data_IF_857493047652
#
_entry.id   IF_857493047652
#
_cell.length_a   1.000
_cell.length_b   1.000
_cell.length_c   1.000
_cell.angle_alpha   90.00
_cell.angle_beta   90.00
_cell.angle_gamma   90.00
#
_symmetry.space_group_name_H-M   'P 1'
#
loop_
_entity.id
_entity.type
_entity.pdbx_description
1 polymer ?
#
# COMPACT_ATOMS: atom_id res chain seq x y z
N UNK A 1 18.43 0.65 -30.92
CA UNK A 1 17.47 0.01 -30.76
C UNK A 1 16.11 0.56 -29.14
N UNK A 2 14.92 0.22 -30.06
CA UNK A 2 14.04 0.54 -28.75
C UNK A 2 14.11 0.21 -27.19
N UNK A 3 14.01 1.34 -26.42
CA UNK A 3 14.43 0.60 -24.90
C UNK A 3 13.47 -0.26 -24.38
N UNK A 4 13.81 -1.61 -23.60
CA UNK A 4 12.78 -2.48 -23.45
C UNK A 4 12.09 -1.84 -22.07
N UNK A 5 10.75 -1.50 -22.10
CA UNK A 5 9.73 -1.46 -21.33
C UNK A 5 9.72 -2.28 -19.79
N UNK A 6 9.37 -3.36 -20.50
CA UNK A 6 9.17 -4.76 -19.89
C UNK A 6 10.42 -5.28 -19.12
N UNK A 7 11.22 -4.35 -18.56
CA UNK A 7 12.47 -5.36 -18.06
C UNK A 7 11.84 -6.27 -16.42
N UNK A 8 12.83 -7.05 -16.37
CA UNK A 8 12.02 -7.64 -15.13
C UNK A 8 12.10 -6.80 -13.62
N UNK A 9 13.00 -5.76 -13.21
CA UNK A 9 12.35 -5.08 -12.25
C UNK A 9 11.31 -4.32 -12.40
N UNK A 10 11.16 -3.55 -13.07
CA UNK A 10 9.54 -2.76 -13.66
C UNK A 10 8.55 -3.88 -13.58
N UNK A 11 8.70 -5.06 -13.85
CA UNK A 11 7.14 -5.97 -14.08
C UNK A 11 7.02 -6.46 -12.73
N UNK A 12 8.53 -6.77 -11.72
CA UNK A 12 8.18 -6.89 -10.03
C UNK A 12 7.48 -5.22 -9.41
N UNK A 13 8.29 -4.20 -9.90
CA UNK A 13 7.60 -3.10 -9.20
C UNK A 13 6.05 -3.20 -9.27
N UNK A 14 5.82 -3.33 -10.77
CA UNK A 14 4.31 -3.64 -10.69
C UNK A 14 3.19 -4.73 -10.56
N UNK A 15 4.01 -5.58 -9.84
CA UNK A 15 3.32 -6.95 -9.35
C UNK A 15 3.35 -6.36 -7.86
N UNK A 16 4.16 -5.99 -6.81
CA UNK A 16 4.84 -5.35 -5.71
C UNK A 16 3.13 -4.18 -5.81
N UNK A 17 3.06 -3.69 -6.16
CA UNK A 17 1.53 -2.26 -6.63
C UNK A 17 0.35 -3.31 -6.56
N UNK A 18 0.68 -4.47 -7.88
CA UNK A 18 -0.96 -5.18 -7.89
C UNK A 18 -1.15 -5.71 -6.47
N UNK A 19 -0.41 -6.29 -5.93
CA UNK A 19 -0.34 -7.03 -4.36
C UNK A 19 -0.35 -6.13 -3.38
N UNK A 20 -0.36 -5.25 -3.49
CA UNK A 20 -0.32 -3.57 -2.20
C UNK A 20 -1.56 -3.47 -2.29
N UNK A 21 -2.13 -3.07 -3.29
CA UNK A 21 -3.49 -2.57 -3.78
C UNK A 21 -4.73 -3.99 -3.46
N UNK A 22 -4.29 -4.96 -4.14
CA UNK A 22 -5.06 -5.83 -4.14
C UNK A 22 -5.39 -6.48 -2.58
N UNK A 23 -4.53 -6.62 -1.73
CA UNK A 23 -4.79 -6.60 -0.22
C UNK A 23 -5.58 -5.70 0.44
N UNK A 24 -5.19 -4.59 -0.18
CA UNK A 24 -6.04 -3.58 0.61
C UNK A 24 -7.43 -3.64 0.22
N UNK A 25 -7.52 -3.74 -0.92
CA UNK A 25 -9.64 -3.69 -1.73
C UNK A 25 -10.54 -4.97 -1.66
N UNK A 26 -9.44 -6.48 -1.23
CA UNK A 26 -9.79 -7.21 -1.06
C UNK A 26 -10.82 -7.32 0.63
N UNK A 27 -10.50 -5.96 1.77
CA UNK A 27 -11.19 -6.34 2.64
C UNK A 27 -11.87 -4.83 2.52
N UNK A 28 -12.30 -3.91 2.02
CA UNK A 28 -12.42 -2.58 1.81
C UNK A 28 -14.01 -2.85 1.69
N UNK A 29 -14.64 -3.56 1.17
CA UNK A 29 -16.23 -3.71 0.83
C UNK A 29 -16.85 -4.26 2.36
N UNK A 30 -15.65 -5.71 3.12
CA UNK A 30 -16.59 -6.56 4.25
C UNK A 30 -16.01 -5.57 5.61
N UNK A 31 -15.06 -4.37 5.41
CA UNK A 31 -14.97 -4.39 7.05
C UNK A 31 -15.74 -2.98 7.17
N UNK A 32 -17.35 -2.60 6.92
CA UNK A 32 -17.81 -2.17 7.42
C UNK A 32 -18.90 -3.06 8.38
N UNK A 33 -18.78 -4.41 7.42
CA UNK A 33 -20.06 -5.12 7.59
C UNK A 33 -19.38 -6.22 8.88
N UNK A 34 -17.85 -6.47 9.26
CA UNK A 34 -16.96 -6.87 10.20
C UNK A 34 -17.24 -6.14 10.98
N UNK A 35 -16.95 -4.90 11.36
CA UNK A 35 -17.20 -3.61 12.36
C UNK A 35 -18.86 -3.78 13.16
N UNK A 36 -19.55 -3.74 11.73
CA UNK A 36 -21.15 -4.26 12.34
C UNK A 36 -21.33 -5.17 13.35
N UNK A 37 -21.36 -6.50 12.94
CA UNK A 37 -21.27 -7.66 13.38
C UNK A 37 -20.69 -8.19 14.75
N UNK A 38 -19.44 -7.78 14.26
CA UNK A 38 -18.36 -8.67 15.33
C UNK A 38 -18.57 -7.48 16.83
N UNK A 39 -18.61 -6.62 16.26
CA UNK A 39 -18.77 -5.09 17.20
C UNK A 39 -19.75 -4.72 17.77
N UNK A 40 -20.45 -5.24 16.74
CA UNK A 40 -22.05 -3.90 16.78
C UNK A 40 -22.12 -2.53 16.53
N UNK A 41 -20.96 -1.99 15.79
CA UNK A 41 -20.72 -0.88 15.81
C UNK A 41 -22.08 -0.01 14.93
N UNK A 42 -21.81 0.92 15.46
CA UNK A 42 -23.12 2.22 14.72
C UNK A 42 -22.57 2.63 13.40
N UNK A 43 -23.40 2.98 12.66
CA UNK A 43 -22.74 3.28 11.18
C UNK A 43 -21.61 4.49 11.48
N UNK A 44 -21.99 5.80 12.54
CA UNK A 44 -21.25 6.81 12.55
C UNK A 44 -19.67 6.60 12.75
N UNK A 45 -19.68 5.38 13.98
CA UNK A 45 -18.59 4.47 14.50
C UNK A 45 -17.51 3.54 13.02
N UNK A 46 -18.67 3.18 12.61
CA UNK A 46 -17.67 2.18 11.40
C UNK A 46 -17.49 3.73 10.24
N UNK A 47 -17.59 4.92 10.18
CA UNK A 47 -17.52 5.93 9.35
C UNK A 47 -15.78 6.32 9.89
N UNK A 48 -15.87 6.76 11.40
CA UNK A 48 -15.05 7.52 12.04
C UNK A 48 -13.67 6.46 11.86
N UNK A 49 -14.02 4.86 11.98
CA UNK A 49 -13.07 4.10 11.93
C UNK A 49 -11.91 3.86 10.43
N UNK A 50 -13.45 3.67 9.29
CA UNK A 50 -12.74 3.36 8.20
C UNK A 50 -12.21 5.14 7.44
N UNK A 51 -12.76 5.92 7.81
CA UNK A 51 -11.84 7.36 7.65
C UNK A 51 -10.59 7.74 8.35
N UNK A 52 -10.22 7.65 9.31
CA UNK A 52 -9.12 7.30 9.88
C UNK A 52 -7.99 7.31 9.31
N UNK A 53 -8.12 5.89 8.87
CA UNK A 53 -7.18 4.93 7.58
C UNK A 53 -6.68 6.12 6.80
N UNK A 54 -8.02 7.03 6.20
CA UNK A 54 -7.50 7.75 4.77
C UNK A 54 -6.93 9.13 5.14
N UNK A 55 -7.28 9.52 6.64
CA UNK A 55 -6.58 11.11 6.92
C UNK A 55 -5.27 10.83 7.35
N UNK A 56 -4.67 9.48 7.99
CA UNK A 56 -3.66 9.40 8.53
C UNK A 56 -2.89 8.68 6.85
N UNK A 57 -3.11 8.50 5.98
CA UNK A 57 -2.38 8.52 4.55
C UNK A 57 -2.58 9.36 3.93
N UNK A 58 -3.38 10.06 4.18
CA UNK A 58 -2.99 11.84 3.17
C UNK A 58 -2.17 12.95 4.19
N UNK A 59 -1.96 12.49 5.43
CA UNK A 59 -0.91 13.61 6.02
C UNK A 59 0.77 12.70 5.93
N UNK A 60 0.93 11.63 6.01
CA UNK A 60 2.11 10.94 5.66
C UNK A 60 2.44 11.29 4.01
N UNK A 61 1.39 11.49 2.96
CA UNK A 61 2.18 11.39 2.06
C UNK A 61 3.24 12.76 1.64
N UNK A 62 3.01 13.57 1.93
CA UNK A 62 3.65 14.93 1.90
C UNK A 62 5.40 14.77 2.65
N UNK A 63 5.08 13.92 3.42
CA UNK A 63 6.34 13.61 3.92
C UNK A 63 6.99 12.32 3.60
N UNK A 64 6.47 11.44 2.71
CA UNK A 64 7.19 10.15 2.29
C UNK A 64 7.55 10.43 1.23
N UNK A 65 7.79 11.88 0.18
CA UNK A 65 8.62 12.28 -0.88
C UNK A 65 9.61 12.89 0.11
N UNK A 66 9.63 13.28 0.79
CA UNK A 66 11.35 13.58 1.47
C UNK A 66 11.89 12.88 2.16
N UNK A 67 11.46 11.45 2.66
CA UNK A 67 12.12 10.43 3.01
C UNK A 67 12.30 9.35 2.16
N UNK A 68 11.92 9.43 0.92
CA UNK A 68 12.17 8.83 -0.10
C UNK A 68 13.48 9.66 -1.04
N UNK A 69 13.27 10.63 -0.98
CA UNK A 69 14.55 11.44 -1.45
C UNK A 69 15.79 11.66 -0.28
N UNK A 70 15.47 11.10 0.54
CA UNK A 70 16.76 11.64 1.06
C UNK A 70 17.70 9.85 1.52
N UNK A 71 16.68 8.99 2.18
CA UNK A 71 17.09 7.65 2.39
C UNK A 71 17.47 6.99 1.01
N UNK A 72 17.30 5.64 1.35
CA UNK A 72 17.52 4.61 0.15
C UNK A 72 16.08 3.81 -0.22
N UNK A 73 15.87 4.15 -1.72
CA UNK A 73 14.44 4.11 -1.50
C UNK A 73 13.62 2.79 -1.92
N UNK A 74 15.10 1.79 -1.95
CA UNK A 74 14.53 0.00 -1.57
C UNK A 74 14.76 -0.21 -0.33
N UNK A 75 15.21 0.66 0.65
CA UNK A 75 15.11 0.71 2.36
C UNK A 75 14.05 1.45 2.51
N UNK A 76 13.40 2.48 2.00
CA UNK A 76 11.89 2.91 2.42
C UNK A 76 10.91 2.01 1.68
N UNK A 77 10.97 1.86 0.76
CA UNK A 77 10.04 1.07 0.35
C UNK A 77 10.08 -0.50 1.13
N UNK A 78 11.08 -1.20 1.66
CA UNK A 78 11.05 -2.23 2.31
C UNK A 78 10.24 -2.26 3.84
N UNK A 79 10.75 -1.04 4.34
CA UNK A 79 9.96 -0.66 5.18
C UNK A 79 8.64 -0.22 5.60
N UNK A 80 8.37 0.37 4.77
CA UNK A 80 6.88 0.62 5.08
C UNK A 80 6.08 -0.09 4.20
N UNK A 81 6.23 -1.28 3.39
CA UNK A 81 5.57 -2.13 2.64
C UNK A 81 5.87 -3.32 4.06
N UNK A 82 6.48 -3.92 4.92
CA UNK A 82 6.34 -4.85 5.90
C UNK A 82 5.61 -3.91 7.17
N UNK A 83 5.56 -2.80 7.11
CA UNK A 83 5.15 -2.20 8.10
C UNK A 83 3.84 -2.32 7.61
N UNK A 84 3.06 -2.20 6.47
CA UNK A 84 1.63 -2.22 5.78
C UNK A 84 1.27 -3.70 6.07
N UNK A 85 1.94 -4.40 5.82
CA UNK A 85 1.58 -6.29 6.19
C UNK A 85 1.79 -6.22 7.57
N UNK A 86 2.22 -5.41 8.73
CA UNK A 86 2.28 -6.65 9.86
C UNK A 86 0.73 -5.67 10.73
N UNK A 87 0.23 -4.74 10.16
CA UNK A 87 -1.09 -3.93 10.63
C UNK A 87 -2.14 -4.94 10.23
N UNK A 88 -1.71 -5.95 8.88
CA UNK A 88 -3.12 -6.95 8.98
C UNK A 88 -3.51 -7.92 10.15
N UNK A 89 -1.78 -8.25 10.48
CA UNK A 89 -1.42 -9.26 12.09
C UNK A 89 -2.24 -8.43 12.87
N UNK A 90 -2.18 -7.31 13.34
CA UNK A 90 -2.78 -6.21 13.88
C UNK A 90 -4.55 -6.55 14.13
N UNK A 91 -5.24 -6.88 12.73
CA UNK A 91 -6.34 -6.82 12.41
C UNK A 91 -6.90 -8.01 12.94
N UNK A 92 -6.05 -9.44 12.85
CA UNK A 92 -6.44 -10.32 13.31
C UNK A 92 -6.27 -10.17 14.72
N UNK A 93 -5.22 -9.78 15.67
CA UNK A 93 -5.60 -9.77 16.89
C UNK A 93 -6.53 -8.90 17.32
N UNK A 94 -6.99 -7.67 16.80
CA UNK A 94 -7.89 -6.55 17.42
C UNK A 94 -9.42 -7.66 18.14
N UNK A 95 -9.21 -7.68 19.68
CA UNK A 95 -10.13 -8.04 20.34
C UNK A 95 -11.18 -7.12 20.65
N UNK A 96 -11.08 -5.61 20.58
CA UNK A 96 -11.92 -4.65 20.65
C UNK A 96 -11.71 -3.34 19.68
N UNK A 97 -13.09 -2.74 19.49
CA UNK A 97 -13.56 -1.93 18.66
C UNK A 97 -12.62 -0.87 18.43
N UNK A 98 -11.82 -0.60 19.67
CA UNK A 98 -10.95 0.62 19.80
C UNK A 98 -9.14 0.17 19.27
N UNK A 99 -8.89 -1.10 19.26
CA UNK A 99 -8.03 -1.64 19.04
C UNK A 99 -8.33 -1.90 17.72
N UNK A 100 -8.71 -1.93 17.08
CA UNK A 100 -9.29 -2.11 15.55
C UNK A 100 -9.17 -0.75 14.93
N UNK A 101 -9.61 0.15 15.81
CA UNK A 101 -9.81 1.47 15.56
C UNK A 101 -8.06 2.21 15.03
N UNK A 102 -7.46 2.30 16.26
CA UNK A 102 -6.03 2.47 16.38
C UNK A 102 -5.46 1.62 15.32
N UNK A 103 -5.70 0.20 15.21
CA UNK A 103 -4.11 -0.53 14.38
C UNK A 103 -5.19 0.03 12.57
N UNK A 104 -6.62 0.37 12.19
CA UNK A 104 -6.81 0.59 11.06
C UNK A 104 -6.36 1.78 10.92
N UNK A 105 -6.21 3.32 11.71
CA UNK A 105 -5.95 4.26 11.78
C UNK A 105 -4.32 4.19 11.08
N UNK A 106 -3.22 3.53 12.37
CA UNK A 106 -2.08 3.55 12.06
C UNK A 106 -1.65 3.35 10.89
N UNK A 107 -2.25 1.97 10.56
CA UNK A 107 -2.33 1.36 8.65
C UNK A 107 -1.91 2.34 7.56
N UNK A 108 -2.80 3.45 7.63
CA UNK A 108 -2.78 4.39 6.89
C UNK A 108 -1.68 5.18 6.56
N UNK A 109 -1.27 5.42 7.87
CA UNK A 109 0.81 5.90 7.47
C UNK A 109 1.83 4.95 6.83
N UNK A 110 1.50 3.85 6.63
CA UNK A 110 2.52 2.51 5.81
C UNK A 110 2.27 2.50 4.59
N UNK A 111 0.47 2.61 4.53
CA UNK A 111 0.32 2.59 2.92
C UNK A 111 0.05 3.98 2.17
N UNK A 112 -0.07 5.18 3.21
CA UNK A 112 0.71 6.48 2.20
C UNK A 112 1.76 6.52 1.93
N UNK A 113 2.78 5.87 2.73
CA UNK A 113 4.66 6.30 2.06
C UNK A 113 4.34 5.44 1.19
N UNK A 114 4.21 3.85 1.59
CA UNK A 114 4.54 2.35 0.46
C UNK A 114 4.21 3.04 -0.74
N UNK A 115 2.66 3.86 -1.39
CA UNK A 115 2.25 4.27 -2.48
C UNK A 115 3.69 5.06 -2.82
N UNK A 116 4.02 6.12 -2.55
CA UNK A 116 4.52 6.94 -3.25
C UNK A 116 6.35 6.57 -3.05
N UNK A 117 6.92 5.48 -2.43
CA UNK A 117 7.80 4.87 -2.47
C UNK A 117 8.19 3.60 -3.72
N UNK A 118 6.96 3.36 -3.92
CA UNK A 118 6.69 2.15 -5.00
C UNK A 118 6.60 3.07 -6.46
N UNK A 119 5.53 4.02 -6.44
CA UNK A 119 5.69 4.99 -7.91
C UNK A 119 7.03 5.40 -7.96
N UNK A 120 8.08 5.79 -7.19
CA UNK A 120 9.11 6.29 -7.33
C UNK A 120 10.32 5.24 -7.58
N UNK A 121 10.26 4.00 -6.71
CA UNK A 121 11.15 2.82 -7.32
C UNK A 121 10.25 2.40 -8.93
N UNK A 122 8.99 3.03 -9.65
CA UNK A 122 8.67 2.62 -10.72
C UNK A 122 9.10 3.42 -11.65
N UNK A 123 9.73 4.47 -11.51
CA UNK A 123 9.92 5.48 -12.03
C UNK A 123 11.77 5.39 -12.50
N UNK A 124 12.46 4.76 -11.07
CA UNK A 124 13.93 4.58 -11.32
C UNK A 124 14.05 3.58 -12.33
N UNK A 125 13.45 2.31 -12.48
CA UNK A 125 13.65 1.03 -13.00
C UNK A 125 12.68 0.81 -14.86
N UNK A 126 12.05 2.25 -14.82
CA UNK A 126 11.70 2.46 -16.46
C UNK A 126 12.90 3.64 -17.01
N UNK A 127 12.89 3.66 -18.38
CA UNK A 127 13.65 3.79 -19.28
C UNK A 127 13.34 5.41 -19.38
N UNK A 128 14.40 6.49 -19.56
CA UNK A 128 14.06 7.34 -19.93
C UNK A 128 12.95 8.05 -20.91
N UNK A 129 13.55 7.54 -22.16
CA UNK A 129 12.51 7.32 -23.24
C UNK A 129 11.18 7.11 -23.10
N UNK A 130 10.88 6.12 -22.47
CA UNK A 130 9.46 5.20 -22.30
C UNK A 130 8.78 5.70 -20.67
N UNK A 131 9.39 6.69 -19.90
CA UNK A 131 8.79 6.95 -18.73
C UNK A 131 7.16 7.30 -18.43
N UNK A 132 6.79 7.77 -19.76
CA UNK A 132 5.42 8.52 -19.83
C UNK A 132 4.28 7.19 -19.64
N UNK A 133 4.76 6.05 -20.78
CA UNK A 133 4.09 4.97 -20.92
C UNK A 133 4.09 4.26 -19.84
N UNK A 134 5.48 4.18 -19.26
CA UNK A 134 5.28 3.18 -17.89
C UNK A 134 4.67 3.40 -16.96
N UNK A 135 4.67 5.40 -16.46
CA UNK A 135 3.92 5.61 -15.36
C UNK A 135 2.00 5.47 -15.89
N UNK A 136 1.71 5.16 -17.15
CA UNK A 136 0.52 4.90 -17.40
C UNK A 136 0.43 3.48 -17.04
N UNK A 137 1.25 2.45 -17.37
CA UNK A 137 1.03 1.76 -17.02
C UNK A 137 0.72 0.92 -15.89
N UNK A 138 1.88 1.48 -15.12
CA UNK A 138 2.01 1.01 -13.80
C UNK A 138 0.36 1.60 -12.56
N UNK A 139 0.34 2.55 -13.16
CA UNK A 139 -1.41 2.98 -12.70
C UNK A 139 -2.59 1.86 -12.86
N UNK A 140 -2.48 1.42 -14.17
CA UNK A 140 -3.34 0.19 -15.07
C UNK A 140 -3.59 -0.87 -13.49
N UNK A 141 -1.80 -1.54 -13.06
CA UNK A 141 -1.77 -2.28 -12.01
C UNK A 141 -2.70 -2.08 -10.73
N UNK A 142 -2.97 -1.23 -10.34
CA UNK A 142 -3.42 -0.52 -9.08
C UNK A 142 -4.70 -0.61 -9.83
N UNK A 143 -5.40 -0.04 -10.61
CA UNK A 143 -7.01 -0.07 -11.30
C UNK A 143 -7.34 -1.27 -11.79
N UNK A 144 -6.46 -2.34 -11.56
CA UNK A 144 -7.03 -3.72 -11.95
C UNK A 144 -7.35 -4.73 -10.40
N UNK A 145 -6.45 -3.98 -10.07
CA UNK A 145 -6.29 -4.79 -8.04
C UNK A 145 -7.87 -3.99 -7.51
N UNK A 146 -7.97 -2.81 -8.08
CA UNK A 146 -9.24 -2.04 -7.58
C UNK A 146 -10.65 -2.65 -8.17
N UNK A 147 -10.12 -2.98 -9.37
CA UNK A 147 -11.88 -3.63 -10.04
C UNK A 147 -11.68 -5.01 -9.78
N UNK A 148 -10.87 -5.96 -9.36
CA UNK A 148 -11.15 -7.40 -9.25
C UNK A 148 -11.18 -7.58 -7.31
N UNK A 149 -10.47 -7.00 -6.76
CA UNK A 149 -10.95 -7.80 -5.14
C UNK A 149 -11.37 -7.46 -4.76
N UNK A 150 -12.20 -6.45 -4.48
CA UNK A 150 -13.57 -6.09 -3.50
C UNK A 150 -14.58 -7.69 -4.06
N UNK A 151 -14.26 -7.89 -5.37
CA UNK A 151 -15.65 -9.00 -5.75
C UNK A 151 -15.27 -10.41 -5.11
N UNK A 152 -14.04 -10.67 -5.28
CA UNK A 152 -13.02 -11.49 -4.83
C UNK A 152 -12.94 -12.15 -3.32
N UNK A 153 -12.87 -10.57 -2.55
CA UNK A 153 -13.50 -10.26 -1.17
C UNK A 153 -14.62 -10.90 -0.84
N UNK A 154 -15.63 -10.18 -1.39
CA UNK A 154 -17.05 -10.83 -1.34
C UNK A 154 -17.46 -12.38 -1.58
N UNK A 155 -17.13 -12.88 -2.91
CA UNK A 155 -17.48 -14.06 -2.72
C UNK A 155 -16.65 -14.84 -1.71
N UNK A 156 -15.43 -14.77 -1.53
CA UNK A 156 -14.71 -15.29 -0.78
C UNK A 156 -15.33 -15.21 0.61
N UNK A 157 -16.11 -14.23 1.31
CA UNK A 157 -16.75 -14.46 2.38
C UNK A 157 -18.25 -15.17 2.65
N UNK A 158 -18.48 -15.38 1.13
CA UNK A 158 -19.89 -15.92 1.20
C UNK A 158 -19.60 -17.67 1.04
N UNK A 159 -18.51 -17.66 0.31
CA UNK A 159 -17.90 -19.13 0.19
C UNK A 159 -17.85 -19.87 1.92
N UNK A 160 -17.01 -18.93 2.75
CA UNK A 160 -16.19 -19.36 4.02
C UNK A 160 -16.52 -18.97 5.17
N UNK A 161 -17.84 -17.52 5.06
CA UNK A 161 -18.52 -17.04 6.38
C UNK A 161 -17.81 -17.19 7.44
N UNK A 162 -16.24 -16.18 6.94
CA UNK A 162 -15.00 -16.15 8.19
C UNK A 162 -14.09 -14.71 7.73
N UNK A 163 -14.04 -13.71 8.25
CA UNK A 163 -13.40 -12.54 8.32
C UNK A 163 -12.04 -13.05 8.36
N UNK A 164 -12.04 -13.66 9.72
CA UNK A 164 -10.57 -14.30 10.07
C UNK A 164 -9.96 -14.54 8.81
N UNK A 165 -10.38 -15.67 7.93
CA UNK A 165 -9.40 -16.19 6.34
C UNK A 165 -9.47 -14.74 5.16
N UNK A 166 -9.88 -14.13 5.51
CA UNK A 166 -9.79 -13.05 4.28
C UNK A 166 -8.64 -12.16 5.20
N UNK A 167 -8.98 -12.04 6.65
CA UNK A 167 -7.54 -11.04 7.08
C UNK A 167 -5.97 -12.25 6.77
N UNK A 168 -6.55 -12.83 6.91
CA UNK A 168 -5.13 -13.91 6.94
C UNK A 168 -4.79 -14.48 5.53
N UNK A 169 -5.88 -14.06 4.46
CA UNK A 169 -5.24 -13.97 2.85
C UNK A 169 -5.02 -12.28 2.64
N UNK A 170 -5.34 -11.57 2.99
CA UNK A 170 -4.62 -10.00 3.06
C UNK A 170 -3.49 -10.17 3.23
N UNK A 171 -2.96 -10.80 4.29
CA UNK A 171 -1.49 -10.46 5.17
C UNK A 171 -1.04 -11.14 4.38
N UNK A 172 -1.12 -12.26 3.93
CA UNK A 172 -0.17 -13.45 2.83
C UNK A 172 -0.04 -13.03 1.48
N UNK A 173 -0.74 -11.85 1.27
CA UNK A 173 -0.56 -11.62 -0.41
C UNK A 173 0.11 -9.98 0.21
N UNK A 174 -0.20 -9.56 1.36
CA UNK A 174 0.89 -8.58 1.77
C UNK A 174 2.24 -9.27 1.74
N UNK A 175 2.21 -10.13 2.56
CA UNK A 175 4.20 -10.87 2.76
C UNK A 175 4.61 -11.19 1.15
N UNK A 176 3.76 -11.75 0.26
CA UNK A 176 3.94 -11.96 -1.05
C UNK A 176 4.69 -10.49 -1.47
N UNK A 177 3.60 -9.43 -1.69
CA UNK A 177 3.97 -8.29 -1.80
C UNK A 177 5.58 -7.72 -1.16
N UNK A 178 5.79 -8.22 -0.24
CA UNK A 178 7.00 -7.53 0.26
C UNK A 178 8.72 -8.18 -0.20
N UNK A 179 7.63 -9.97 -0.70
CA UNK A 179 9.14 -10.82 -0.83
C UNK A 179 9.48 -10.33 -2.04
N UNK A 180 8.44 -10.07 -3.29
CA UNK A 180 8.56 -9.87 -5.11
C UNK A 180 9.53 -8.21 -4.64
N UNK A 181 9.34 -7.04 -3.46
CA UNK A 181 9.61 -6.01 -3.54
C UNK A 181 11.20 -6.36 -2.74
N UNK A 182 11.34 -7.47 -2.23
CA UNK A 182 12.59 -7.62 -1.65
C UNK A 182 13.57 -8.21 -2.97
N UNK A 183 13.30 -8.47 -3.84
CA UNK A 183 13.86 -9.08 -5.00
C UNK A 183 14.23 -8.15 -6.18
N UNK A 184 14.08 -7.11 -5.93
CA UNK A 184 13.66 -5.32 -6.76
C UNK A 184 15.24 -5.29 -6.86
N UNK A 185 16.21 -4.62 -8.23
CA UNK A 185 16.86 -4.16 -8.15
C UNK A 185 16.91 -3.05 -9.04
N UNK A 186 17.13 -1.57 -7.63
CA UNK A 186 17.16 -0.13 -8.43
C UNK A 186 18.44 -0.34 -8.65
N UNK A 187 19.33 1.11 -9.87
CA UNK A 187 20.29 1.49 -10.41
C UNK A 187 20.33 2.11 -8.64
N UNK A 188 21.65 2.36 -8.76
CA UNK A 188 22.47 3.00 -7.64
C UNK A 188 22.02 4.43 -8.00
N UNK A 189 21.48 5.06 -7.20
CA UNK A 189 21.52 6.44 -7.20
C UNK A 189 22.33 7.37 -5.72
N UNK A 190 23.49 8.01 -6.28
CA UNK A 190 23.92 8.87 -5.35
C UNK A 190 22.75 9.69 -4.78
N UNK A 191 22.52 9.34 -3.38
CA UNK A 191 22.24 9.82 -2.38
C UNK A 191 22.10 11.29 -2.08
N UNK A 192 21.53 12.34 -3.33
CA UNK A 192 21.59 13.53 -2.39
C UNK A 192 21.51 14.22 -1.38
N UNK A 193 22.68 14.45 -0.28
CA UNK A 193 22.05 14.58 1.13
C UNK A 193 21.63 16.17 0.97
N UNK A 194 20.23 16.14 0.43
CA UNK A 194 19.66 17.50 0.58
C UNK A 194 19.78 18.52 2.11
N UNK A 195 20.64 19.15 1.65
CA UNK A 195 20.75 19.96 3.16
C UNK A 195 19.76 21.30 3.24
N UNK A 196 18.84 21.28 2.40
CA UNK A 196 17.59 21.76 2.69
C UNK A 196 16.86 20.93 3.98
N UNK A 197 16.23 22.17 4.47
CA UNK A 197 15.78 21.45 5.46
C UNK A 197 14.21 21.21 4.99
N UNK A 198 13.37 20.37 5.31
CA UNK A 198 11.78 20.25 5.15
C UNK A 198 11.07 21.74 5.30
N UNK A 199 10.95 22.10 4.48
CA UNK A 199 10.21 23.58 4.58
C UNK A 199 8.38 23.32 3.74
N UNK A 200 7.76 24.14 4.78
CA UNK A 200 5.82 23.70 4.06
C UNK A 200 6.25 24.82 2.83
N UNK A 201 7.03 25.33 2.75
CA UNK A 201 6.86 26.48 1.76
C UNK A 201 6.83 25.35 0.02
N UNK A 202 7.15 24.48 0.42
CA UNK A 202 7.15 23.89 -0.83
C UNK A 202 6.17 23.09 -1.63
N UNK A 203 5.15 23.00 -0.55
CA UNK A 203 3.97 22.49 -0.98
C UNK A 203 2.40 23.73 -0.93
N UNK A 204 3.14 24.85 -0.96
CA UNK A 204 1.98 25.86 -1.16
C UNK A 204 2.64 26.93 -2.08
#
# INVERSE_FOLDING_TARGET
MKEKLWNANYIKVMTTNFLLYFAFYLLTPLLPLYLSENFGATKDVIGIVLSGYTVAALIIRPFSGYVVDSFSRKKVLMVCLSAFAIFFAGYIAASTILMFAICRTLHGGPFGAVTVANSTCAIDVLPASRRNEGIGLYGLSNNFAMAIAPSIGIYLHNAVDSYMILFWIAFIVAIASVVIAGTIRLPEKEIVKNKEKLSLDRFF
#
